data_IF_167837926438
#
_entry.id   IF_167837926438
#
_cell.length_a   1.000
_cell.length_b   1.000
_cell.length_c   1.000
_cell.angle_alpha   90.00
_cell.angle_beta   90.00
_cell.angle_gamma   90.00
#
_symmetry.space_group_name_H-M   'P 1'
#
loop_
_entity.id
_entity.type
_entity.pdbx_description
1 polymer ?
#
# COMPACT_ATOMS: atom_id res chain seq x y z
N UNK A 1 -26.91 4.72 -23.83
CA UNK A 1 -27.64 3.98 -24.22
C UNK A 1 -28.58 3.35 -23.30
N UNK A 2 -29.72 3.35 -23.00
CA UNK A 2 -30.46 2.45 -21.93
C UNK A 2 -30.49 1.37 -21.64
N UNK A 3 -31.03 0.85 -20.89
CA UNK A 3 -31.62 -0.56 -20.53
C UNK A 3 -31.50 -1.54 -22.09
N UNK A 4 -31.24 -2.24 -22.99
CA UNK A 4 -31.17 -2.68 -24.06
C UNK A 4 -31.14 -4.38 -24.26
N UNK A 5 -31.56 -5.43 -24.41
CA UNK A 5 -31.14 -6.68 -24.77
C UNK A 5 -29.68 -6.93 -24.93
N UNK A 6 -29.54 -8.43 -24.12
CA UNK A 6 -27.98 -8.58 -25.07
C UNK A 6 -27.28 -8.91 -26.24
N UNK A 7 -28.48 -9.06 -26.77
CA UNK A 7 -28.50 -9.39 -28.13
C UNK A 7 -27.83 -8.47 -29.15
N UNK A 8 -28.67 -7.09 -28.90
CA UNK A 8 -28.64 -5.95 -29.38
C UNK A 8 -27.27 -5.21 -28.63
N UNK A 9 -26.66 -5.37 -27.73
CA UNK A 9 -24.96 -5.32 -26.84
C UNK A 9 -24.20 -5.47 -27.74
N UNK A 10 -24.57 -7.24 -28.11
CA UNK A 10 -23.35 -7.84 -28.52
C UNK A 10 -23.16 -7.34 -29.77
N UNK A 11 -24.54 -7.08 -30.74
CA UNK A 11 -24.49 -6.90 -32.32
C UNK A 11 -23.67 -5.14 -32.31
N UNK A 12 -24.04 -4.36 -31.42
CA UNK A 12 -23.59 -2.96 -31.49
C UNK A 12 -22.01 -3.09 -31.35
N UNK A 13 -21.56 -3.74 -30.29
CA UNK A 13 -20.13 -4.14 -30.13
C UNK A 13 -19.74 -4.96 -30.96
N UNK A 14 -19.64 -6.05 -31.84
CA UNK A 14 -19.17 -6.40 -33.14
C UNK A 14 -19.14 -4.88 -34.23
N UNK A 15 -20.33 -4.68 -34.28
CA UNK A 15 -20.37 -3.18 -35.44
C UNK A 15 -18.80 -2.62 -35.12
N UNK A 16 -18.94 -2.06 -34.01
CA UNK A 16 -17.67 -1.31 -33.79
C UNK A 16 -16.53 -1.97 -33.53
N UNK A 17 -16.31 -2.94 -33.51
CA UNK A 17 -15.28 -4.24 -33.30
C UNK A 17 -14.27 -3.96 -32.39
N UNK A 18 -15.16 -4.15 -31.11
CA UNK A 18 -14.88 -4.20 -29.48
C UNK A 18 -15.75 -5.09 -28.75
N UNK A 19 -15.33 -4.64 -27.57
CA UNK A 19 -15.93 -6.10 -26.64
C UNK A 19 -16.69 -5.28 -25.62
N UNK A 20 -18.31 -6.16 -25.72
CA UNK A 20 -18.81 -5.68 -24.62
C UNK A 20 -18.60 -6.53 -23.43
N UNK A 21 -17.68 -5.68 -22.55
CA UNK A 21 -17.24 -5.78 -20.84
C UNK A 21 -18.52 -5.57 -19.87
N UNK A 22 -18.57 -6.48 -18.98
CA UNK A 22 -19.17 -5.91 -18.00
C UNK A 22 -18.54 -5.42 -16.67
N UNK A 23 -18.89 -4.20 -16.81
CA UNK A 23 -18.00 -3.38 -15.43
C UNK A 23 -18.97 -3.37 -13.82
N UNK A 24 -20.16 -3.75 -13.94
CA UNK A 24 -21.17 -3.52 -12.46
C UNK A 24 -22.11 -4.52 -12.75
N UNK A 25 -21.79 -6.15 -12.38
CA UNK A 25 -22.64 -6.83 -12.27
C UNK A 25 -23.77 -7.14 -11.05
N UNK A 26 -23.32 -6.06 -10.29
CA UNK A 26 -24.23 -6.52 -8.96
C UNK A 26 -25.53 -5.27 -9.18
N UNK A 27 -25.28 -4.41 -10.42
CA UNK A 27 -26.06 -3.57 -10.21
C UNK A 27 -27.54 -4.32 -10.88
N UNK A 28 -28.75 -4.08 -11.01
CA UNK A 28 -30.45 -4.30 -11.46
C UNK A 28 -30.57 -3.62 -12.45
N UNK A 29 -30.65 -3.55 -13.87
CA UNK A 29 -29.84 -4.60 -14.24
C UNK A 29 -28.69 -3.99 -14.53
N UNK A 30 -27.63 -5.37 -14.85
CA UNK A 30 -25.98 -5.32 -15.16
C UNK A 30 -25.23 -3.98 -15.72
N UNK A 31 -24.74 -3.78 -15.93
CA UNK A 31 -24.15 -2.46 -16.38
C UNK A 31 -23.18 -2.96 -17.23
N UNK A 32 -23.46 -3.13 -18.58
CA UNK A 32 -21.71 -3.43 -19.43
C UNK A 32 -21.51 -1.92 -20.56
N UNK A 33 -20.29 -1.95 -20.66
CA UNK A 33 -19.70 -1.03 -21.50
C UNK A 33 -19.01 -1.58 -22.25
N UNK A 34 -19.21 -0.87 -24.04
CA UNK A 34 -18.38 -1.19 -25.42
C UNK A 34 -16.40 -1.02 -24.81
N UNK A 35 -15.72 -1.70 -25.38
CA UNK A 35 -14.38 -0.81 -25.08
C UNK A 35 -13.39 -2.37 -25.55
N UNK A 36 -12.45 -2.04 -25.78
CA UNK A 36 -11.25 -2.48 -25.87
C UNK A 36 -11.03 -3.49 -24.35
N UNK A 37 -11.11 -4.76 -24.61
CA UNK A 37 -10.45 -5.09 -23.16
C UNK A 37 -9.32 -4.87 -23.08
N UNK A 38 -8.92 -5.90 -23.54
CA UNK A 38 -7.04 -5.63 -24.02
C UNK A 38 -6.20 -4.40 -23.34
N UNK A 39 -6.65 -3.46 -24.00
CA UNK A 39 -6.20 -2.00 -23.62
C UNK A 39 -6.46 -1.61 -22.17
N UNK A 40 -7.86 -1.94 -22.03
CA UNK A 40 -8.13 -1.24 -20.84
C UNK A 40 -7.56 -1.90 -19.95
N UNK A 41 -7.16 -3.69 -19.42
CA UNK A 41 -6.14 -4.18 -18.75
C UNK A 41 -4.95 -3.56 -18.70
N UNK A 42 -4.28 -3.52 -19.75
CA UNK A 42 -3.05 -2.70 -20.44
C UNK A 42 -2.52 -1.30 -19.29
N UNK A 43 -3.52 -0.77 -19.00
CA UNK A 43 -4.23 0.87 -18.79
C UNK A 43 -3.88 0.36 -17.51
N UNK A 44 -5.01 -0.73 -16.82
CA UNK A 44 -5.08 -0.89 -15.46
C UNK A 44 -3.81 -1.40 -14.51
N UNK A 45 -3.10 -2.19 -15.19
CA UNK A 45 -1.90 -2.43 -14.93
C UNK A 45 -0.71 -1.64 -14.25
N UNK A 46 -0.95 -0.95 -15.84
CA UNK A 46 -0.18 0.51 -15.41
C UNK A 46 -0.06 1.52 -14.71
N UNK A 47 -1.73 1.58 -14.45
CA UNK A 47 -2.32 2.44 -13.11
C UNK A 47 -1.74 2.03 -11.83
N UNK A 48 -2.00 1.08 -11.93
CA UNK A 48 -1.59 0.15 -10.65
C UNK A 48 0.02 -0.04 -10.14
N UNK A 49 0.89 0.01 -10.94
CA UNK A 49 1.99 -0.12 -11.38
C UNK A 49 2.59 1.52 -10.76
N UNK A 50 2.01 2.34 -11.51
CA UNK A 50 2.89 3.55 -11.13
C UNK A 50 1.93 4.35 -9.78
N UNK A 51 0.60 3.68 -9.05
CA UNK A 51 0.37 4.23 -7.88
C UNK A 51 1.03 3.43 -6.48
N UNK A 52 1.42 1.95 -6.89
CA UNK A 52 2.88 1.08 -6.03
C UNK A 52 3.86 1.57 -6.09
N UNK A 53 4.70 2.54 -7.30
CA UNK A 53 5.68 3.24 -7.15
C UNK A 53 5.61 4.48 -6.81
N UNK A 54 4.19 5.13 -7.07
CA UNK A 54 4.32 6.54 -6.16
C UNK A 54 4.06 6.43 -4.65
N UNK A 55 3.85 5.24 -4.12
CA UNK A 55 3.53 4.87 -2.54
C UNK A 55 4.49 5.22 -1.80
N UNK A 56 4.97 5.73 -1.01
CA UNK A 56 5.90 5.81 -0.11
C UNK A 56 5.72 5.05 1.12
N UNK A 57 6.93 4.08 0.71
CA UNK A 57 6.97 2.81 1.84
C UNK A 57 7.64 3.23 3.00
N UNK A 58 6.77 3.42 3.98
CA UNK A 58 7.62 4.04 5.37
C UNK A 58 7.99 2.74 5.73
N UNK A 59 9.01 2.57 6.00
CA UNK A 59 9.88 1.54 6.74
C UNK A 59 10.00 1.74 8.28
N UNK A 60 9.62 0.89 8.87
CA UNK A 60 9.58 1.07 10.57
C UNK A 60 10.79 0.14 10.45
N UNK A 61 12.02 1.42 11.25
CA UNK A 61 13.12 0.74 11.47
C UNK A 61 12.87 0.94 13.54
N UNK A 62 13.12 -0.52 13.69
CA UNK A 62 13.57 -0.95 15.07
C UNK A 62 14.85 -0.71 16.16
N UNK A 63 15.07 -0.20 16.79
CA UNK A 63 15.95 0.29 17.35
C UNK A 63 15.63 -0.01 19.22
N UNK A 64 16.89 -1.23 19.55
CA UNK A 64 16.26 -1.59 20.73
C UNK A 64 17.80 -1.01 21.88
N UNK A 65 17.12 -0.29 23.25
CA UNK A 65 17.89 0.22 23.93
C UNK A 65 18.09 -0.89 25.09
N UNK A 66 18.74 -1.03 25.89
CA UNK A 66 19.48 -1.42 27.35
C UNK A 66 19.40 -0.48 28.34
N UNK A 67 18.60 -0.77 29.84
CA UNK A 67 19.00 0.47 30.47
C UNK A 67 20.52 0.40 30.99
N UNK A 68 21.45 -0.70 30.73
CA UNK A 68 22.60 0.07 30.98
C UNK A 68 23.68 -0.22 29.96
N UNK A 69 22.80 0.52 28.42
CA UNK A 69 23.55 0.72 27.63
C UNK A 69 24.45 2.41 27.82
N UNK A 70 25.82 1.90 28.07
CA UNK A 70 26.72 2.99 28.00
C UNK A 70 26.65 4.26 27.10
N UNK A 71 27.38 5.31 27.72
CA UNK A 71 26.56 6.68 26.95
C UNK A 71 26.98 6.89 25.57
N UNK A 72 28.61 6.25 25.13
CA UNK A 72 29.03 5.80 23.65
C UNK A 72 28.00 5.28 23.23
N UNK A 73 27.19 3.56 23.43
CA UNK A 73 26.47 3.14 22.68
C UNK A 73 25.07 3.99 22.73
N UNK A 74 24.54 4.88 23.57
CA UNK A 74 23.31 5.48 23.15
C UNK A 74 24.01 6.64 22.19
N UNK A 75 25.01 6.97 22.20
CA UNK A 75 25.05 8.38 21.00
C UNK A 75 25.24 7.54 19.55
N UNK A 76 25.65 6.61 19.73
CA UNK A 76 25.66 5.97 18.18
C UNK A 76 23.73 5.83 18.38
N UNK A 77 23.77 4.95 19.06
CA UNK A 77 22.21 4.61 18.53
C UNK A 77 21.19 5.95 18.40
N UNK A 78 21.33 7.12 19.21
CA UNK A 78 20.99 8.65 18.76
C UNK A 78 21.37 8.70 17.14
N UNK A 79 22.95 8.74 16.90
CA UNK A 79 22.92 9.26 15.05
C UNK A 79 22.06 7.89 14.48
N UNK A 80 22.13 6.84 14.43
CA UNK A 80 20.87 6.21 13.49
C UNK A 80 19.70 6.36 13.95
N UNK A 81 18.96 6.69 14.85
CA UNK A 81 17.52 7.32 14.74
C UNK A 81 17.21 8.40 14.18
N UNK A 82 18.24 9.48 14.35
CA UNK A 82 18.45 11.03 13.49
C UNK A 82 18.09 10.63 11.99
N UNK A 83 19.89 9.78 11.28
CA UNK A 83 19.70 9.07 10.23
C UNK A 83 18.34 8.60 9.45
N UNK A 84 17.59 7.78 10.37
CA UNK A 84 16.41 7.05 9.77
C UNK A 84 15.20 8.03 9.75
N UNK A 85 15.35 8.96 10.79
CA UNK A 85 14.20 10.04 10.65
C UNK A 85 13.97 10.92 9.68
N UNK A 86 15.68 11.34 9.23
CA UNK A 86 16.05 12.24 7.77
C UNK A 86 15.57 11.68 6.38
N UNK A 87 15.56 10.12 6.67
CA UNK A 87 15.47 8.95 5.86
C UNK A 87 14.19 8.99 5.73
N UNK A 88 12.78 9.46 6.32
CA UNK A 88 11.24 9.54 6.34
C UNK A 88 11.25 8.22 6.88
N UNK A 89 11.68 7.32 7.39
CA UNK A 89 11.36 6.37 8.04
C UNK A 89 10.88 6.31 9.55
N UNK A 90 10.04 5.57 10.06
CA UNK A 90 9.29 5.71 10.97
C UNK A 90 10.69 5.08 12.05
N UNK A 91 10.85 5.61 13.38
CA UNK A 91 11.31 4.64 13.97
C UNK A 91 10.77 4.20 15.24
N UNK A 92 10.88 3.11 15.53
CA UNK A 92 10.36 2.40 17.02
C UNK A 92 11.19 1.92 17.67
N UNK A 93 11.30 2.40 19.20
CA UNK A 93 12.24 2.62 20.21
C UNK A 93 11.72 1.61 20.86
N UNK A 94 12.62 0.49 21.43
CA UNK A 94 12.14 -0.13 22.27
C UNK A 94 13.21 -0.66 23.41
N UNK A 95 12.88 -0.25 24.72
CA UNK A 95 13.80 -0.88 25.62
C UNK A 95 13.87 -2.59 25.99
N UNK A 96 14.95 -3.18 26.43
CA UNK A 96 14.62 -4.35 26.59
C UNK A 96 15.70 -4.59 28.05
N UNK A 97 14.86 -4.98 29.00
CA UNK A 97 15.10 -5.43 30.72
C UNK A 97 15.29 -6.78 30.34
N UNK A 98 16.19 -7.21 31.26
CA UNK A 98 16.33 -8.85 31.66
C UNK A 98 16.43 -9.10 33.14
N UNK A 99 15.55 -10.01 33.44
CA UNK A 99 15.12 -10.40 34.87
C UNK A 99 14.65 -9.49 36.03
N UNK A 100 15.53 -9.29 37.22
CA UNK A 100 14.89 -8.20 37.98
C UNK A 100 15.50 -6.61 37.80
N UNK A 101 15.51 -6.63 36.18
CA UNK A 101 15.38 -5.07 36.04
C UNK A 101 14.38 -4.53 35.79
N UNK A 102 12.75 -5.57 35.51
CA UNK A 102 11.38 -5.14 35.43
C UNK A 102 11.33 -3.71 36.32
N UNK A 103 11.84 -3.50 37.86
CA UNK A 103 11.51 -2.61 38.62
C UNK A 103 12.17 -1.44 38.57
N UNK A 104 12.91 -1.26 37.14
CA UNK A 104 13.41 0.49 36.88
C UNK A 104 12.18 1.08 35.68
N UNK A 105 11.27 0.66 35.55
CA UNK A 105 10.32 1.02 34.90
C UNK A 105 9.68 2.61 35.09
N UNK A 106 10.46 2.84 36.82
CA UNK A 106 10.12 4.17 37.32
C UNK A 106 11.07 4.80 36.67
N UNK A 107 11.75 4.53 36.00
CA UNK A 107 13.09 5.86 35.67
C UNK A 107 12.87 5.90 34.04
N UNK A 108 11.91 5.86 33.91
CA UNK A 108 11.33 6.18 31.88
C UNK A 108 10.15 7.23 32.23
#
# INVERSE_FOLDING_TARGET
MGVITLAEALAEAAKAGLDLVEVSPTAAPPVCRIMDYGKFRYQQSKKVQVSKKSQTVIQVKEIRIRPKTEEHDLEVKLKHIRKFLEARNKVKISMMFRGREIAYTDIG
#
